data_IF_038997466887
#
_entry.id   IF_038997466887
#
_cell.length_a   1.000
_cell.length_b   1.000
_cell.length_c   1.000
_cell.angle_alpha   90.00
_cell.angle_beta   90.00
_cell.angle_gamma   90.00
#
_symmetry.space_group_name_H-M   'P 1'
#
loop_
_entity.id
_entity.type
_entity.pdbx_description
1 polymer ?
#
# COMPACT_ATOMS: atom_id res chain seq x y z
N UNK A 1 -18.06 -4.49 23.20
CA UNK A 1 -16.40 -4.63 23.59
C UNK A 1 -15.35 -5.38 22.55
N UNK A 2 -15.48 -4.27 21.01
CA UNK A 2 -15.16 -5.02 20.33
C UNK A 2 -13.27 -4.14 20.11
N UNK A 3 -13.24 -3.19 21.44
CA UNK A 3 -11.82 -2.39 21.17
C UNK A 3 -10.61 -2.55 21.06
N UNK A 4 -10.37 -3.48 21.78
CA UNK A 4 -8.75 -3.98 22.56
C UNK A 4 -8.13 -4.95 21.35
N UNK A 5 -8.62 -5.50 20.13
CA UNK A 5 -8.27 -6.25 19.30
C UNK A 5 -6.80 -5.75 18.30
N UNK A 6 -6.35 -4.53 18.44
CA UNK A 6 -5.62 -4.26 17.16
C UNK A 6 -4.05 -3.85 17.95
N UNK A 7 -4.47 -3.15 19.54
CA UNK A 7 -3.35 -2.90 19.83
C UNK A 7 -1.95 -4.19 20.03
N UNK A 8 -0.75 -4.14 19.70
CA UNK A 8 0.26 -5.29 19.78
C UNK A 8 -0.21 -6.02 18.25
N UNK A 9 -0.86 -5.65 17.20
CA UNK A 9 -1.31 -6.38 16.69
C UNK A 9 0.04 -5.69 15.16
N UNK A 10 0.70 -6.50 14.48
CA UNK A 10 2.43 -6.21 13.79
C UNK A 10 1.47 -6.14 12.59
N UNK A 11 0.56 -6.67 11.63
CA UNK A 11 -0.13 -6.12 10.69
C UNK A 11 -0.59 -4.41 11.05
N UNK A 12 -1.03 -4.02 11.92
CA UNK A 12 -1.20 -2.63 12.34
C UNK A 12 0.06 -1.88 12.02
N UNK A 13 0.70 -2.53 12.61
CA UNK A 13 2.26 -1.71 13.01
C UNK A 13 2.75 -1.45 11.59
N UNK A 14 2.75 -2.79 10.68
CA UNK A 14 3.21 -2.68 9.39
C UNK A 14 2.35 -1.46 8.68
N UNK A 15 0.77 -1.42 8.07
CA UNK A 15 0.40 -0.51 7.88
C UNK A 15 1.20 1.22 8.20
N UNK A 16 0.76 1.04 9.35
CA UNK A 16 1.37 2.49 9.95
C UNK A 16 2.78 2.90 9.41
N UNK A 17 3.12 1.91 9.38
CA UNK A 17 5.06 2.52 8.45
C UNK A 17 4.50 2.15 7.40
N UNK A 18 3.82 1.33 6.61
CA UNK A 18 3.79 1.76 5.06
C UNK A 18 2.84 3.54 5.00
N UNK A 19 2.38 3.87 5.82
CA UNK A 19 1.66 5.24 5.52
C UNK A 19 3.01 6.02 5.78
N UNK A 20 4.06 5.75 6.87
CA UNK A 20 5.11 6.73 6.90
C UNK A 20 6.15 7.19 6.06
N UNK A 21 6.11 5.60 5.46
CA UNK A 21 6.94 5.48 4.20
C UNK A 21 6.35 6.33 2.94
N UNK A 22 4.98 6.30 2.55
CA UNK A 22 4.27 6.78 1.72
C UNK A 22 4.16 8.43 1.60
N UNK A 23 4.64 8.75 3.40
CA UNK A 23 4.58 10.45 3.54
C UNK A 23 5.99 10.96 3.40
N UNK A 24 7.08 10.17 3.31
CA UNK A 24 8.34 10.10 3.19
C UNK A 24 8.77 10.23 1.84
N UNK A 25 8.26 9.02 0.87
CA UNK A 25 8.40 9.43 -0.69
C UNK A 25 7.85 10.32 -0.93
N UNK A 26 6.27 10.78 -1.21
CA UNK A 26 5.46 11.73 -1.22
C UNK A 26 6.77 13.19 -1.18
N UNK A 27 6.94 13.86 0.16
CA UNK A 27 7.42 14.20 0.31
C UNK A 27 9.18 14.94 -0.90
N UNK A 28 9.29 14.10 -1.07
CA UNK A 28 10.87 13.82 -1.25
C UNK A 28 10.48 14.26 -2.79
N UNK A 29 9.22 13.28 -3.19
CA UNK A 29 8.72 13.35 -4.93
C UNK A 29 8.52 14.69 -4.82
N UNK A 30 7.58 15.48 -4.24
CA UNK A 30 7.40 16.69 -4.60
C UNK A 30 8.61 17.77 -4.40
N UNK A 31 9.60 17.77 -3.52
CA UNK A 31 10.45 18.52 -3.25
C UNK A 31 12.17 17.95 -3.46
N UNK A 32 12.96 16.81 -3.83
CA UNK A 32 13.94 16.56 -3.98
C UNK A 32 13.88 15.41 -4.90
N UNK A 33 13.04 15.72 -6.02
CA UNK A 33 13.15 14.76 -7.23
C UNK A 33 12.35 15.68 -8.31
N UNK A 34 12.79 14.96 -9.42
CA UNK A 34 12.10 15.86 -10.65
C UNK A 34 11.96 14.92 -11.93
N UNK A 35 11.32 15.37 -13.02
CA UNK A 35 11.08 14.69 -14.03
C UNK A 35 10.53 13.05 -13.24
N UNK A 36 10.69 12.18 -14.21
CA UNK A 36 10.15 10.43 -14.12
C UNK A 36 10.33 9.73 -12.56
N UNK A 37 11.80 10.61 -12.08
CA UNK A 37 11.75 10.24 -10.39
C UNK A 37 10.54 10.38 -9.41
N UNK A 38 9.90 11.71 -9.71
CA UNK A 38 8.86 12.70 -8.90
C UNK A 38 7.89 12.20 -8.96
N UNK A 39 7.62 11.69 -10.44
CA UNK A 39 6.31 11.06 -10.57
C UNK A 39 5.77 9.74 -10.25
N UNK A 40 7.02 8.87 -10.55
CA UNK A 40 7.13 7.41 -9.84
C UNK A 40 7.00 7.53 -8.11
N UNK A 41 7.79 8.14 -7.37
CA UNK A 41 7.54 8.62 -6.35
C UNK A 41 5.95 9.11 -6.08
N UNK A 42 5.69 9.94 -6.41
CA UNK A 42 3.99 10.79 -6.08
C UNK A 42 3.25 9.44 -6.01
N UNK A 43 3.28 8.72 -7.84
CA UNK A 43 2.24 7.28 -8.07
C UNK A 43 2.60 6.57 -6.51
N UNK A 44 3.66 5.82 -6.35
CA UNK A 44 3.71 5.22 -5.38
C UNK A 44 3.78 5.84 -4.09
N UNK A 45 3.34 6.76 -3.97
CA UNK A 45 3.29 7.59 -2.14
C UNK A 45 1.83 7.16 -2.22
N UNK A 46 1.13 7.46 -3.22
CA UNK A 46 -0.58 7.85 -3.39
C UNK A 46 -0.96 6.23 -3.04
N UNK A 47 -0.57 5.08 -3.81
CA UNK A 47 -0.93 4.37 -3.62
C UNK A 47 -1.16 3.38 -2.16
N UNK A 48 0.39 3.81 -1.87
CA UNK A 48 0.88 2.88 -1.03
C UNK A 48 -0.19 3.90 0.60
N UNK A 49 -0.40 5.04 0.77
CA UNK A 49 -1.18 5.61 1.54
C UNK A 49 -2.34 5.32 1.23
N UNK A 50 -2.69 5.59 0.44
CA UNK A 50 -4.32 4.88 0.38
C UNK A 50 -4.33 3.43 0.83
N UNK A 51 -3.94 3.17 0.34
CA UNK A 51 -4.32 1.08 1.01
C UNK A 51 -2.99 0.31 2.62
N UNK A 52 -2.46 1.60 3.02
CA UNK A 52 -2.09 1.83 4.17
C UNK A 52 -3.55 1.94 5.18
N UNK A 53 -4.22 3.45 4.90
CA UNK A 53 -5.10 4.02 5.52
C UNK A 53 -6.43 2.91 5.30
N UNK A 54 -6.42 2.02 4.08
CA UNK A 54 -7.74 0.98 3.66
C UNK A 54 -7.46 0.27 4.62
N UNK A 55 -6.28 -0.52 4.74
CA UNK A 55 -5.88 -1.60 5.34
C UNK A 55 -6.26 -1.08 6.92
N UNK A 56 -5.79 -0.50 7.79
CA UNK A 56 -5.98 -0.22 9.08
C UNK A 56 -7.22 -0.26 9.25
N UNK A 57 -8.71 0.50 8.65
CA UNK A 57 -9.57 0.39 8.62
C UNK A 57 -10.26 -0.88 8.52
N UNK A 58 -10.03 -1.80 7.35
CA UNK A 58 -10.65 -3.16 6.86
C UNK A 58 -10.09 -4.32 8.27
N UNK A 59 -8.91 -4.17 8.57
CA UNK A 59 -7.74 -5.48 9.56
C UNK A 59 -8.85 -5.95 10.35
N UNK A 60 -9.97 -5.18 11.23
CA UNK A 60 -10.46 -5.89 12.09
C UNK A 60 -11.64 -6.65 11.32
N UNK A 61 -12.14 -6.80 10.38
CA UNK A 61 -13.08 -7.24 9.77
C UNK A 61 -12.25 -8.40 8.43
N UNK A 62 -11.10 -8.40 7.85
CA UNK A 62 -10.55 -9.01 7.27
C UNK A 62 -9.43 -9.37 6.65
N UNK A 63 -8.80 -9.82 7.82
CA UNK A 63 -7.43 -9.93 7.80
C UNK A 63 -6.31 -10.36 6.99
N UNK A 64 -7.17 -11.38 5.76
CA UNK A 64 -6.99 -11.53 4.51
C UNK A 64 -7.16 -10.21 3.11
N UNK A 65 -8.04 -9.78 3.51
CA UNK A 65 -8.11 -9.06 2.59
C UNK A 65 -7.30 -7.88 2.67
N UNK A 66 -6.81 -7.70 4.35
CA UNK A 66 -6.12 -6.14 4.65
C UNK A 66 -4.40 -6.82 4.34
N UNK A 67 -4.19 -8.41 4.19
CA UNK A 67 -3.03 -8.24 3.93
C UNK A 67 -2.81 -8.28 2.40
N UNK A 68 -3.79 -8.46 1.60
CA UNK A 68 -3.40 -8.01 -0.18
C UNK A 68 -3.11 -6.84 -0.27
N UNK A 69 -4.10 -6.58 0.59
CA UNK A 69 -3.40 -4.86 0.38
C UNK A 69 -1.91 -4.42 0.64
N UNK A 70 -1.73 -4.89 1.92
CA UNK A 70 -0.55 -4.54 2.31
C UNK A 70 0.61 -5.00 1.29
N UNK A 71 0.59 -6.29 0.61
CA UNK A 71 1.33 -7.29 -0.37
C UNK A 71 1.57 -5.91 -1.12
N UNK A 72 0.34 -5.96 -1.60
CA UNK A 72 0.14 -4.98 -3.04
C UNK A 72 0.63 -3.67 -3.46
N UNK A 73 0.34 -3.27 -2.50
CA UNK A 73 1.03 -1.75 -2.16
C UNK A 73 2.40 -1.80 -1.99
N UNK A 74 3.12 -2.54 -0.93
CA UNK A 74 4.77 -2.99 -0.99
C UNK A 74 5.19 -3.09 -2.21
N UNK A 75 4.89 -4.29 -3.35
CA UNK A 75 5.14 -4.53 -4.24
C UNK A 75 4.89 -3.66 -5.16
N UNK A 76 4.00 -2.56 -5.39
CA UNK A 76 3.06 -1.33 -6.82
C UNK A 76 4.05 -0.16 -6.29
N UNK A 77 4.46 0.12 -5.01
CA UNK A 77 4.73 1.37 -4.75
C UNK A 77 6.73 1.18 -4.52
N UNK A 78 6.63 0.04 -3.88
CA UNK A 78 8.44 -0.37 -3.72
C UNK A 78 9.07 -0.62 -4.74
N UNK A 79 8.46 -0.79 -6.15
CA UNK A 79 9.38 -0.99 -7.65
C UNK A 79 8.86 0.38 -7.96
N UNK A 80 8.08 1.15 -7.99
CA UNK A 80 8.07 2.74 -8.40
C UNK A 80 9.32 3.08 -7.49
N UNK A 81 9.06 2.94 -6.32
CA UNK A 81 10.58 3.91 -5.36
C UNK A 81 12.14 3.79 -6.17
N UNK A 82 11.99 2.08 -5.87
CA UNK A 82 12.81 1.35 -6.26
C UNK A 82 13.81 1.98 -7.64
N UNK A 83 12.73 2.31 -8.71
CA UNK A 83 12.88 2.57 -10.13
C UNK A 83 13.32 4.65 -10.02
N UNK A 84 12.95 5.03 -8.78
CA UNK A 84 13.26 6.83 -9.02
C UNK A 84 14.46 6.53 -8.34
N UNK A 85 14.94 5.67 -7.94
CA UNK A 85 16.21 5.78 -7.20
C UNK A 85 17.16 5.05 -7.78
N UNK A 86 17.18 4.93 -8.79
CA UNK A 86 18.12 4.80 -9.86
C UNK A 86 17.64 3.06 -10.28
N UNK A 87 16.81 2.50 -9.54
CA UNK A 87 16.85 1.04 -9.87
C UNK A 87 16.61 0.38 -11.64
N UNK A 88 16.73 -0.55 -11.54
CA UNK A 88 16.48 -1.59 -12.97
C UNK A 88 15.07 -0.66 -13.70
N UNK A 89 15.03 -0.25 -14.52
CA UNK A 89 13.90 -0.13 -15.46
C UNK A 89 12.58 -0.81 -15.75
N UNK A 90 13.15 -2.89 -15.86
CA UNK A 90 12.38 -3.70 -15.81
C UNK A 90 11.58 -4.13 -14.55
N UNK A 91 12.12 -3.40 -13.59
CA UNK A 91 10.96 -3.44 -12.28
C UNK A 91 9.67 -2.93 -12.56
N UNK A 92 9.80 -2.04 -13.45
CA UNK A 92 8.24 -1.53 -13.92
C UNK A 92 7.10 -2.71 -14.10
N UNK A 93 7.62 -4.07 -14.88
CA UNK A 93 7.19 -5.69 -15.09
C UNK A 93 6.50 -6.14 -13.99
N UNK A 94 7.23 -5.37 -12.78
CA UNK A 94 6.53 -6.08 -11.52
C UNK A 94 5.48 -5.17 -11.17
N UNK A 95 5.55 -4.10 -10.97
CA UNK A 95 4.36 -3.42 -10.60
C UNK A 95 3.26 -3.83 -10.62
N UNK A 96 2.96 -3.99 -12.20
CA UNK A 96 1.16 -5.06 -12.38
C UNK A 96 0.73 -5.70 -11.32
N UNK A 97 1.84 -6.45 -10.76
CA UNK A 97 1.74 -7.96 -9.85
C UNK A 97 1.03 -7.17 -8.29
N UNK A 98 1.73 -6.47 -8.57
CA UNK A 98 1.22 -5.56 -6.82
C UNK A 98 -0.21 -4.86 -6.89
N UNK A 99 -0.25 -4.39 -8.20
CA UNK A 99 -1.81 -3.80 -8.82
C UNK A 99 -2.66 -4.60 -9.10
N UNK A 100 -2.26 -6.12 -9.37
CA UNK A 100 -3.33 -7.02 -8.86
C UNK A 100 -3.60 -7.81 -7.72
N UNK A 101 -2.58 -7.69 -7.11
CA UNK A 101 -2.57 -8.06 -5.27
C UNK A 101 -3.57 -7.06 -4.57
N UNK A 102 -3.61 -5.39 -5.22
CA UNK A 102 -4.68 -4.75 -4.52
C UNK A 102 -6.17 -4.57 -5.21
N UNK A 103 -6.46 -4.95 -6.09
CA UNK A 103 -7.50 -5.15 -6.84
C UNK A 103 -7.78 -6.44 -6.31
N UNK A 104 -7.37 -7.45 -5.96
CA UNK A 104 -8.40 -8.71 -5.49
C UNK A 104 -8.40 -8.36 -4.14
N UNK A 105 -7.80 -7.57 -3.51
CA UNK A 105 -8.08 -7.36 -1.88
C UNK A 105 -8.88 -6.45 -1.73
N UNK A 106 -9.09 -5.37 -2.89
CA UNK A 106 -10.68 -4.44 -2.55
C UNK A 106 -11.46 -5.66 -3.19
N UNK A 107 -11.20 -6.39 -4.21
CA UNK A 107 -12.98 -6.91 -4.38
C UNK A 107 -12.98 -8.21 -2.98
N UNK A 108 -12.12 -8.95 -2.33
CA UNK A 108 -12.57 -9.54 -1.03
C UNK A 108 -13.10 -8.59 -0.07
N UNK A 109 -12.60 -7.17 0.22
CA UNK A 109 -13.85 -6.50 0.98
C UNK A 109 -14.94 -6.06 0.31
N UNK A 110 -15.17 -6.14 -1.06
CA UNK A 110 -16.69 -5.68 -1.23
C UNK A 110 -17.08 -7.47 -1.04
N UNK A 111 -16.83 -8.62 -1.55
CA UNK A 111 -17.37 -9.79 -0.97
C UNK A 111 -17.73 -10.19 0.42
N UNK A 112 -16.82 -9.62 1.43
CA UNK A 112 -16.86 -9.71 2.78
C UNK A 112 -18.20 -8.75 3.47
N UNK A 113 -18.69 -7.42 2.68
CA UNK A 113 -19.72 -7.06 2.83
C UNK A 113 -20.70 -7.40 2.76
N UNK A 114 -20.52 -7.97 1.39
CA UNK A 114 -22.01 -8.53 0.18
C UNK A 114 -22.35 -9.75 1.33
N UNK A 115 -21.37 -10.69 1.62
CA UNK A 115 -21.45 -11.82 2.50
C UNK A 115 -22.31 -11.36 4.11
N UNK A 116 -21.46 -10.17 4.80
CA UNK A 116 -21.54 -10.18 5.72
C UNK A 116 -23.33 -9.02 6.03
N UNK A 117 -24.23 -9.31 5.34
CA UNK A 117 -25.47 -9.28 5.49
C UNK A 117 -25.76 -10.34 5.70
#
# INVERSE_FOLDING_TARGET
MARARTLGDPLAALFALSGAVAVVAGAYGAHGASGKAAEWLATGAEYQMIHAVAGLVVLAKGRGAAALLLLGALLFSGTLYAMALGGPRWLGAVTPLGGLAMILGWIWIAILYLRGR
#
